data_IF_413217417815
#
_entry.id   IF_413217417815
#
_cell.length_a   1.000
_cell.length_b   1.000
_cell.length_c   1.000
_cell.angle_alpha   90.00
_cell.angle_beta   90.00
_cell.angle_gamma   90.00
#
_symmetry.space_group_name_H-M   'P 1'
#
loop_
_entity.id
_entity.type
_entity.pdbx_description
1 polymer ?
#
# COMPACT_ATOMS: atom_id res chain seq x y z
N UNK A 1 -5.37 24.69 17.94
CA UNK A 1 -5.44 24.06 17.41
C UNK A 1 -4.86 23.05 16.62
N UNK A 2 -4.80 23.01 16.92
CA UNK A 2 -4.40 22.87 16.54
C UNK A 2 -4.11 22.04 16.02
N UNK A 3 -4.43 21.83 15.71
CA UNK A 3 -3.82 21.19 15.57
C UNK A 3 -3.13 20.38 15.18
N UNK A 4 -3.52 19.94 15.14
CA UNK A 4 -2.96 18.94 14.83
C UNK A 4 -3.48 18.40 13.97
N UNK A 5 -2.85 18.19 13.65
CA UNK A 5 -2.48 17.53 12.20
C UNK A 5 -3.52 16.55 12.87
N UNK A 6 -4.33 15.26 12.04
CA UNK A 6 -4.22 14.36 11.78
C UNK A 6 -4.45 14.25 10.74
N UNK A 7 -3.67 14.08 9.75
CA UNK A 7 -3.07 13.66 8.57
C UNK A 7 -4.06 12.33 7.96
N UNK A 8 -3.92 11.42 8.98
CA UNK A 8 -4.45 10.49 8.22
C UNK A 8 -6.23 10.50 8.31
N UNK A 9 -6.81 11.42 9.31
CA UNK A 9 -7.82 11.33 8.82
C UNK A 9 -8.73 12.57 7.55
N UNK A 10 -7.53 12.68 6.80
CA UNK A 10 -7.83 13.41 5.76
C UNK A 10 -7.99 12.84 4.53
N UNK A 11 -7.03 10.99 4.28
CA UNK A 11 -7.24 10.78 3.26
C UNK A 11 -8.58 10.09 2.52
N UNK A 12 -8.53 10.57 1.41
CA UNK A 12 -9.91 10.46 0.60
C UNK A 12 -10.51 8.95 1.00
N UNK A 13 -11.41 8.66 0.89
CA UNK A 13 -11.53 6.70 0.73
C UNK A 13 -11.78 6.41 -0.56
N UNK A 14 -11.20 6.77 -1.25
CA UNK A 14 -10.80 5.84 -2.16
C UNK A 14 -9.20 5.66 -2.42
N UNK A 15 -8.77 6.53 -1.60
CA UNK A 15 -7.30 6.16 -1.24
C UNK A 15 -6.99 5.24 0.19
N UNK A 16 -8.11 5.40 0.80
CA UNK A 16 -7.98 4.60 2.33
C UNK A 16 -8.33 3.33 1.87
N UNK A 17 -9.38 3.23 0.86
CA UNK A 17 -9.58 1.77 0.54
C UNK A 17 -8.67 1.21 -0.35
N UNK A 18 -8.34 1.42 -1.28
CA UNK A 18 -7.14 0.91 -1.76
C UNK A 18 -5.51 0.46 -0.47
N UNK A 19 -5.14 1.37 0.03
CA UNK A 19 -4.47 1.49 1.23
C UNK A 19 -4.83 0.10 2.37
N UNK A 20 -5.49 -0.24 2.67
CA UNK A 20 -6.06 -1.58 3.28
C UNK A 20 -5.49 -2.69 3.10
N UNK A 21 -5.04 -2.72 1.33
CA UNK A 21 -4.56 -4.34 1.31
C UNK A 21 -3.07 -4.19 0.97
N UNK A 22 -2.73 -3.51 1.58
CA UNK A 22 -1.20 -3.58 1.52
C UNK A 22 -0.49 -3.64 3.06
N UNK A 23 -1.82 -4.41 3.92
CA UNK A 23 -1.36 -4.85 5.56
C UNK A 23 -1.28 -6.41 5.20
N UNK A 24 -0.01 -6.63 5.65
CA UNK A 24 1.04 -7.32 5.61
C UNK A 24 1.15 -8.22 7.13
N UNK A 25 1.03 -7.74 7.98
CA UNK A 25 0.88 -8.69 9.28
C UNK A 25 0.56 -9.90 9.81
N UNK A 26 -0.77 -10.22 8.63
CA UNK A 26 -1.01 -11.32 8.76
C UNK A 26 -0.34 -12.63 7.63
N UNK A 27 0.65 -12.27 7.41
CA UNK A 27 1.60 -12.72 6.20
C UNK A 27 2.44 -13.65 6.83
N UNK A 28 2.99 -14.91 6.70
CA UNK A 28 4.37 -15.55 6.79
C UNK A 28 5.39 -14.48 6.88
N UNK A 29 6.24 -14.58 7.48
CA UNK A 29 7.84 -13.88 7.43
C UNK A 29 8.20 -13.41 6.35
N UNK A 30 8.40 -14.40 5.32
CA UNK A 30 9.29 -14.44 4.20
C UNK A 30 8.11 -13.20 3.25
N UNK A 31 6.75 -13.48 3.24
CA UNK A 31 6.48 -12.56 2.98
C UNK A 31 5.69 -11.64 2.94
N UNK A 32 6.07 -10.95 4.18
CA UNK A 32 6.14 -10.04 5.04
C UNK A 32 7.16 -9.12 4.61
N UNK A 33 8.22 -9.57 4.21
CA UNK A 33 9.73 -8.43 4.16
C UNK A 33 9.41 -7.95 2.97
N UNK A 34 8.51 -9.16 1.57
CA UNK A 34 8.64 -8.22 0.50
C UNK A 34 7.43 -7.09 0.72
N UNK A 35 6.36 -7.34 1.31
CA UNK A 35 5.42 -6.88 1.16
C UNK A 35 5.58 -5.39 1.91
N UNK A 36 5.85 -5.84 3.29
CA UNK A 36 6.23 -4.49 3.54
C UNK A 36 6.90 -2.96 3.47
N UNK A 37 7.71 -3.65 2.14
CA UNK A 37 8.45 -2.21 1.27
C UNK A 37 7.68 -1.90 0.72
N UNK A 38 6.34 -2.51 -0.05
CA UNK A 38 5.14 -2.17 -0.68
C UNK A 38 4.56 -1.19 0.37
N UNK A 39 4.40 -1.56 1.36
CA UNK A 39 3.03 -1.16 2.12
C UNK A 39 3.60 0.19 2.65
N UNK A 40 5.61 0.47 2.68
CA UNK A 40 5.68 1.41 3.45
C UNK A 40 5.76 2.44 2.08
N UNK A 41 5.79 2.25 0.75
CA UNK A 41 5.75 2.92 -0.34
C UNK A 41 4.56 3.56 -0.46
N UNK A 42 3.68 2.61 -0.44
CA UNK A 42 2.49 2.97 -0.35
C UNK A 42 1.32 4.17 0.20
N UNK A 43 2.10 3.95 1.51
CA UNK A 43 1.68 4.38 2.52
C UNK A 43 2.21 5.93 2.29
N UNK A 44 3.31 6.24 1.92
CA UNK A 44 4.43 7.68 1.26
C UNK A 44 3.42 8.09 0.52
N UNK A 45 2.80 7.07 -0.63
CA UNK A 45 1.84 7.91 -1.60
C UNK A 45 0.56 8.55 -1.46
N UNK A 46 0.07 7.51 -0.57
CA UNK A 46 -1.38 7.43 -0.33
C UNK A 46 -1.34 9.30 0.95
N UNK A 47 -0.17 9.41 1.15
CA UNK A 47 -0.26 10.54 2.07
C UNK A 47 -0.35 11.69 1.28
N UNK A 48 0.60 11.81 0.07
CA UNK A 48 0.15 12.85 -0.55
C UNK A 48 -1.01 13.48 -1.08
N UNK A 49 -1.06 13.61 -2.39
CA UNK A 49 -2.42 14.82 -2.96
C UNK A 49 -3.23 13.41 -2.99
N UNK A 50 -4.48 14.06 -2.52
CA UNK A 50 -5.88 13.13 -2.90
C UNK A 50 -6.62 13.36 -4.12
N UNK A 51 -6.24 12.73 -5.24
CA UNK A 51 -6.89 12.66 -6.06
C UNK A 51 -7.09 11.34 -7.10
N UNK A 52 -7.62 11.06 -8.37
CA UNK A 52 -7.60 10.30 -9.03
C UNK A 52 -6.68 9.52 -9.11
N UNK A 53 -5.56 10.65 -9.57
CA UNK A 53 -3.89 9.74 -9.64
C UNK A 53 -3.33 9.02 -8.74
N UNK A 54 -3.36 9.73 -7.63
CA UNK A 54 -3.00 9.12 -6.14
C UNK A 54 -3.83 7.26 -6.18
N UNK A 55 -5.06 7.91 -5.89
CA UNK A 55 -5.71 6.29 -6.26
C UNK A 55 -5.23 5.37 -7.52
N UNK A 56 -5.00 5.94 -8.69
CA UNK A 56 -4.19 4.77 -9.51
C UNK A 56 -2.58 4.42 -9.56
N UNK A 57 -2.06 5.25 -8.80
CA UNK A 57 -0.76 4.83 -8.28
C UNK A 57 -0.73 3.42 -7.58
N UNK A 58 -2.09 3.94 -6.88
CA UNK A 58 -1.79 2.50 -5.15
C UNK A 58 -2.03 1.52 -5.89
N UNK A 59 -3.42 1.25 -7.16
CA UNK A 59 -4.02 0.25 -7.41
C UNK A 59 -2.84 -0.40 -8.21
N UNK A 60 -1.66 0.70 -9.47
CA UNK A 60 -0.33 -0.19 -9.79
C UNK A 60 0.35 -0.58 -8.97
N UNK A 61 0.85 0.05 -7.52
CA UNK A 61 1.74 -0.52 -6.78
C UNK A 61 1.29 -2.28 -6.53
N UNK A 62 -0.27 -1.79 -5.92
CA UNK A 62 -0.83 -2.94 -5.61
C UNK A 62 -0.43 -4.47 -6.96
N UNK A 63 -0.88 -3.95 -7.62
CA UNK A 63 -0.71 -5.01 -8.10
C UNK A 63 0.58 -5.60 -8.53
N UNK A 64 2.13 -4.49 -8.86
CA UNK A 64 3.43 -4.72 -8.74
C UNK A 64 3.51 -5.53 -7.02
N UNK A 65 2.84 -5.24 -6.22
CA UNK A 65 2.98 -5.95 -4.65
C UNK A 65 2.39 -7.48 -5.06
N UNK A 66 1.34 -7.80 -5.44
CA UNK A 66 0.75 -9.13 -5.61
C UNK A 66 1.81 -9.90 -6.31
N UNK A 67 2.62 -9.15 -7.31
CA UNK A 67 3.04 -9.86 -8.40
C UNK A 67 4.65 -10.32 -8.01
N UNK A 68 5.16 -9.46 -7.01
CA UNK A 68 6.17 -9.65 -6.58
C UNK A 68 6.15 -10.68 -5.08
N UNK A 69 5.26 -11.05 -4.67
CA UNK A 69 4.37 -12.13 -3.50
C UNK A 69 4.78 -13.25 -4.28
N UNK A 70 4.16 -13.46 -5.63
CA UNK A 70 3.77 -14.00 -6.15
C UNK A 70 5.25 -15.04 -7.00
N UNK A 71 6.04 -14.07 -7.14
CA UNK A 71 7.70 -14.24 -7.74
C UNK A 71 8.15 -14.79 -6.53
N UNK A 72 7.74 -14.66 -5.27
CA UNK A 72 8.74 -15.37 -4.33
C UNK A 72 8.47 -16.72 -4.23
N UNK A 73 6.80 -17.28 -4.00
CA UNK A 73 5.94 -18.42 -4.24
C UNK A 73 6.70 -18.78 -5.36
N UNK A 74 7.02 -18.08 -6.60
CA UNK A 74 6.17 -19.06 -7.86
C UNK A 74 7.80 -20.78 -7.67
N UNK A 75 7.04 -21.40 -8.52
CA UNK A 75 8.08 -22.36 -8.69
C UNK A 75 7.56 -22.96 -9.85
N UNK A 76 8.77 -23.61 -10.35
CA UNK A 76 9.03 -23.66 -11.81
C UNK A 76 10.31 -22.46 -12.53
N UNK A 77 10.34 -23.12 -13.43
CA UNK A 77 11.63 -21.85 -14.20
C UNK A 77 12.04 -21.01 -13.96
#
# INVERSE_FOLDING_TARGET
MPDEPKPKATLHPSVAGVLQFFAYAHLPPHLQEVSSAFCDLATRVAAGPQNTETTVALRKLLEAKDAAVRAVLFKGA
#
